data_IF_117856284814
#
_entry.id   IF_117856284814
#
_cell.length_a   1.000
_cell.length_b   1.000
_cell.length_c   1.000
_cell.angle_alpha   90.00
_cell.angle_beta   90.00
_cell.angle_gamma   90.00
#
_symmetry.space_group_name_H-M   'P 1'
#
loop_
_entity.id
_entity.type
_entity.pdbx_description
1 polymer ?
#
# COMPACT_ATOMS: atom_id res chain seq x y z
N UNK A 1 -20.08 -1.38 2.72
CA UNK A 1 -18.72 -2.38 2.54
C UNK A 1 -18.78 -2.89 0.67
N UNK A 2 -17.77 -3.00 0.51
CA UNK A 2 -17.60 -3.98 -0.97
C UNK A 2 -17.31 -4.90 -1.34
N UNK A 3 -18.15 -5.14 -2.15
CA UNK A 3 -18.41 -6.93 -2.05
C UNK A 3 -17.30 -7.60 -3.43
N UNK A 4 -16.85 -8.47 -2.92
CA UNK A 4 -15.78 -9.30 -3.51
C UNK A 4 -16.41 -10.61 -4.21
N UNK A 5 -15.67 -11.14 -5.38
CA UNK A 5 -15.36 -12.58 -5.27
C UNK A 5 -14.17 -12.89 -5.30
N UNK A 6 -14.33 -14.20 -4.62
CA UNK A 6 -12.72 -15.11 -4.75
C UNK A 6 -12.11 -14.72 -6.54
N UNK A 7 -11.18 -14.74 -6.47
CA UNK A 7 -10.13 -14.20 -7.54
C UNK A 7 -10.53 -13.11 -8.03
N UNK A 8 -11.58 -11.97 -7.76
CA UNK A 8 -11.27 -10.66 -7.70
C UNK A 8 -10.28 -9.54 -7.84
N UNK A 9 -9.96 -8.90 -8.68
CA UNK A 9 -9.18 -7.70 -8.72
C UNK A 9 -9.53 -6.62 -8.16
N UNK A 10 -8.95 -6.19 -6.96
CA UNK A 10 -9.35 -4.43 -6.43
C UNK A 10 -8.91 -3.37 -7.06
N UNK A 11 -9.13 -2.73 -7.51
CA UNK A 11 -8.35 -1.82 -7.76
C UNK A 11 -8.66 -0.39 -6.88
N UNK A 12 -7.75 -0.06 -6.09
CA UNK A 12 -8.33 1.12 -5.23
C UNK A 12 -7.21 2.71 -5.79
N UNK A 13 -8.10 3.97 -5.32
CA UNK A 13 -7.52 5.23 -5.55
C UNK A 13 -7.12 5.97 -4.30
N UNK A 14 -5.67 6.37 -3.78
CA UNK A 14 -5.60 7.66 -3.28
C UNK A 14 -5.38 9.14 -4.08
N UNK A 15 -6.12 9.58 -3.10
CA UNK A 15 -6.07 11.12 -3.83
C UNK A 15 -5.74 12.18 -2.76
N UNK A 16 -5.19 12.69 -3.14
CA UNK A 16 -4.62 13.87 -2.13
C UNK A 16 -4.87 15.48 -2.34
N UNK A 17 -5.69 15.34 -2.08
CA UNK A 17 -6.64 16.86 -2.05
C UNK A 17 -6.13 18.03 -1.47
N UNK A 18 -4.77 19.14 -2.38
CA UNK A 18 -4.13 20.01 -1.84
C UNK A 18 -4.58 21.36 -2.56
N UNK A 19 -4.11 22.29 -2.53
CA UNK A 19 -4.01 23.45 -3.51
C UNK A 19 -2.50 23.64 -3.90
N UNK A 20 -1.35 22.95 -3.56
CA UNK A 20 0.21 23.05 -4.01
C UNK A 20 0.34 22.19 -4.71
N UNK A 21 0.71 22.06 -5.71
CA UNK A 21 0.79 21.46 -7.17
C UNK A 21 2.09 20.59 -6.85
N UNK A 22 2.76 21.21 -6.19
CA UNK A 22 4.42 20.29 -5.79
C UNK A 22 3.85 19.46 -4.45
N UNK A 23 3.05 18.42 -4.40
CA UNK A 23 3.21 17.70 -3.56
C UNK A 23 3.08 16.15 -4.72
N UNK A 24 3.37 14.91 -4.20
CA UNK A 24 2.86 13.85 -4.25
C UNK A 24 2.88 12.95 -3.71
N UNK A 25 1.99 11.92 -3.77
CA UNK A 25 1.21 10.54 -2.77
C UNK A 25 2.04 9.66 -3.11
N UNK A 26 2.44 9.15 -1.93
CA UNK A 26 3.01 7.36 -2.20
C UNK A 26 2.16 6.43 -1.40
N UNK A 27 2.27 5.35 -1.63
CA UNK A 27 1.51 4.38 -0.92
C UNK A 27 3.14 3.17 0.07
N UNK A 28 2.99 3.58 1.54
CA UNK A 28 4.42 2.75 1.87
C UNK A 28 3.81 1.68 2.61
N UNK A 29 2.50 1.51 3.00
CA UNK A 29 2.57 0.53 3.15
C UNK A 29 1.07 0.03 3.58
N UNK A 30 -0.13 -1.38 3.13
CA UNK A 30 -1.07 -1.45 3.37
C UNK A 30 -1.17 -3.23 3.84
N UNK A 31 -2.25 -2.97 4.86
CA UNK A 31 -2.49 -4.23 5.46
C UNK A 31 -3.92 -4.51 5.53
N UNK A 32 -4.14 -5.56 5.36
CA UNK A 32 -5.50 -6.23 5.75
C UNK A 32 -5.79 -6.93 6.79
N UNK A 33 -6.73 -6.85 7.66
CA UNK A 33 -7.33 -7.14 9.04
C UNK A 33 -8.38 -7.83 8.87
N UNK A 34 -8.65 -8.85 9.46
CA UNK A 34 -10.39 -9.06 9.79
C UNK A 34 -11.32 -8.13 10.95
N UNK A 35 -9.91 -8.07 11.67
CA UNK A 35 -10.26 -7.10 13.08
C UNK A 35 -10.05 -5.55 12.42
N UNK A 36 -11.27 -4.79 12.99
CA UNK A 36 -10.84 -3.14 12.55
C UNK A 36 -10.22 -2.56 13.11
N UNK A 37 -9.44 -3.11 14.33
CA UNK A 37 -8.97 -2.16 15.77
C UNK A 37 -7.57 -2.94 15.86
N UNK A 38 -7.00 -4.27 15.13
CA UNK A 38 -5.90 -4.68 15.49
C UNK A 38 -5.55 -4.71 14.03
N UNK A 39 -4.60 -4.47 13.22
CA UNK A 39 -3.63 -4.21 11.99
C UNK A 39 -2.70 -5.26 12.03
N UNK A 40 -1.87 -5.52 13.63
CA UNK A 40 -0.63 -6.29 13.38
C UNK A 40 -0.81 -8.10 14.05
N UNK A 41 -1.54 -8.09 14.70
CA UNK A 41 -1.34 -9.66 15.17
C UNK A 41 -1.73 -10.72 14.26
N UNK A 42 -2.17 -10.20 13.17
CA UNK A 42 -3.55 -11.35 12.07
C UNK A 42 -3.49 -10.26 10.70
N UNK A 43 -2.29 -9.68 10.35
CA UNK A 43 -2.18 -8.75 8.94
C UNK A 43 -1.67 -9.72 8.02
N UNK A 44 -2.39 -9.73 6.33
CA UNK A 44 -1.76 -9.58 5.46
C UNK A 44 -1.35 -8.43 4.95
N UNK A 45 -0.12 -8.35 4.58
CA UNK A 45 0.43 -7.66 4.08
C UNK A 45 0.49 -7.76 2.58
N UNK A 46 -0.23 -5.83 1.93
CA UNK A 46 -0.01 -5.98 0.49
C UNK A 46 1.01 -5.33 0.09
N UNK A 47 1.43 -4.13 0.79
CA UNK A 47 2.68 -3.74 0.74
C UNK A 47 3.20 -3.20 1.85
N UNK A 48 5.02 -3.41 1.81
CA UNK A 48 5.74 -2.63 3.12
C UNK A 48 6.76 -2.24 3.15
N UNK A 49 6.78 -0.81 3.07
CA UNK A 49 7.96 -0.15 3.12
C UNK A 49 8.34 0.32 1.66
N UNK A 50 7.08 0.17 0.97
CA UNK A 50 7.14 1.03 -0.60
C UNK A 50 6.89 -0.72 -1.35
N UNK A 51 7.46 -1.61 -0.96
CA UNK A 51 7.99 -3.28 -1.10
C UNK A 51 6.41 -4.17 -1.75
N UNK A 52 6.09 -4.72 -2.71
CA UNK A 52 5.13 -5.17 -2.37
C UNK A 52 5.22 -6.68 -1.94
N UNK A 53 4.19 -7.15 -1.12
CA UNK A 53 4.17 -8.43 -0.15
C UNK A 53 3.39 -9.67 -0.33
N UNK A 54 1.82 -8.58 -1.34
CA UNK A 54 1.05 -9.60 -2.01
C UNK A 54 2.09 -9.99 -3.58
N UNK A 55 1.72 -11.21 -3.77
CA UNK A 55 2.46 -10.91 -5.28
C UNK A 55 1.60 -11.01 -6.64
N UNK A 56 0.28 -10.21 -5.90
CA UNK A 56 -0.83 -9.67 -6.82
C UNK A 56 -0.93 -8.67 -6.98
N UNK A 57 -0.34 -7.57 -5.61
CA UNK A 57 -0.02 -5.79 -5.74
C UNK A 57 0.13 -5.28 -7.41
N UNK A 58 0.00 -4.85 -7.78
CA UNK A 58 0.22 -3.69 -8.87
C UNK A 58 -0.23 -2.75 -8.71
N UNK A 59 1.13 -1.48 -8.66
CA UNK A 59 1.26 0.24 -8.80
C UNK A 59 0.58 0.87 -10.47
N UNK A 60 -0.48 1.05 -10.26
CA UNK A 60 -1.01 1.79 -11.82
C UNK A 60 -0.47 3.55 -12.18
N UNK A 61 0.24 3.65 -13.39
CA UNK A 61 0.55 4.33 -13.58
C UNK A 61 -0.88 5.42 -13.39
N UNK A 62 -0.63 6.86 -12.89
CA UNK A 62 -0.59 8.32 -12.64
C UNK A 62 -0.70 9.21 -13.45
N UNK A 63 -0.86 10.09 -14.43
CA UNK A 63 -0.85 11.09 -14.84
C UNK A 63 -0.51 12.27 -13.68
N UNK A 64 -1.21 12.09 -12.95
CA UNK A 64 -1.27 13.27 -11.45
C UNK A 64 -0.51 12.48 -10.00
N UNK A 65 0.47 13.36 -9.91
CA UNK A 65 1.76 13.37 -8.62
C UNK A 65 1.10 12.87 -7.31
N UNK A 66 -0.36 13.84 -7.10
CA UNK A 66 -1.16 13.61 -6.07
C UNK A 66 -2.16 12.25 -5.77
N UNK A 67 -1.80 11.84 -7.37
CA UNK A 67 -3.32 10.39 -7.32
C UNK A 67 -1.96 8.99 -6.72
N UNK A 68 -2.47 8.59 -5.99
CA UNK A 68 -1.75 6.56 -6.17
C UNK A 68 -2.93 5.71 -6.62
N UNK A 69 -2.20 4.90 -7.33
CA UNK A 69 -3.32 3.81 -8.26
C UNK A 69 -2.98 2.56 -7.86
N UNK A 70 -3.46 1.74 -7.24
CA UNK A 70 -3.19 0.32 -7.03
C UNK A 70 -4.05 -0.97 -7.31
N UNK A 71 -3.81 -1.97 -7.20
CA UNK A 71 -4.95 -3.10 -7.36
C UNK A 71 -3.94 -4.17 -6.59
N UNK A 72 -4.37 -5.17 -6.21
CA UNK A 72 -4.24 -6.44 -5.64
C UNK A 72 -5.48 -7.42 -6.03
N UNK A 73 -5.24 -9.05 -5.45
CA UNK A 73 -6.28 -9.61 -5.51
C UNK A 73 -6.90 -10.28 -4.29
N UNK A 74 -8.16 -10.29 -4.40
CA UNK A 74 -9.12 -10.87 -2.76
C UNK A 74 -8.76 -12.13 -2.37
N UNK A 75 -8.42 -12.90 -3.12
CA UNK A 75 -8.09 -14.32 -2.64
C UNK A 75 -7.41 -14.67 -1.61
N UNK A 76 -6.20 -13.30 -1.37
CA UNK A 76 -5.16 -13.58 -0.22
C UNK A 76 -6.38 -13.64 1.39
N UNK A 77 -7.87 -12.99 1.29
CA UNK A 77 -8.35 -13.31 2.62
C UNK A 77 -10.15 -13.94 2.31
N UNK A 78 -9.99 -13.85 1.60
CA UNK A 78 -11.94 -13.78 1.23
C UNK A 78 -12.21 -15.51 1.38
N UNK A 79 -11.10 -16.24 1.40
CA UNK A 79 -10.98 -17.90 1.77
C UNK A 79 -11.24 -17.91 3.73
N UNK A 80 -10.72 -17.54 4.04
CA UNK A 80 -10.39 -16.98 5.75
C UNK A 80 -11.77 -16.36 6.59
N UNK A 81 -12.02 -15.36 5.89
CA UNK A 81 -12.85 -14.40 6.83
C UNK A 81 -13.64 -13.81 5.60
N UNK A 82 -15.42 -13.70 6.67
CA UNK A 82 -16.36 -12.99 5.74
C UNK A 82 -16.22 -11.59 5.11
N UNK A 83 -15.55 -11.09 5.92
CA UNK A 83 -15.50 -9.37 5.84
C UNK A 83 -13.37 -9.22 6.45
N UNK A 84 -12.46 -8.20 5.48
CA UNK A 84 -11.65 -7.42 6.11
C UNK A 84 -11.52 -6.66 5.79
N UNK A 85 -10.95 -5.43 6.47
CA UNK A 85 -10.69 -3.81 6.87
C UNK A 85 -9.62 -4.16 6.17
N UNK A 86 -9.14 -2.66 5.12
CA UNK A 86 -7.72 -2.06 4.80
C UNK A 86 -7.58 -1.24 5.51
N UNK A 87 -5.77 -1.34 5.76
CA UNK A 87 -5.39 0.26 6.43
C UNK A 87 -4.29 0.42 5.96
N UNK A 88 -4.08 1.75 5.09
CA UNK A 88 -2.91 2.06 4.53
C UNK A 88 -2.41 3.38 4.86
N UNK A 89 -1.09 2.99 4.94
CA UNK A 89 -0.06 4.54 5.32
C UNK A 89 0.45 4.91 3.77
N UNK A 90 -0.21 6.22 3.60
CA UNK A 90 0.21 7.40 2.92
C UNK A 90 1.23 8.51 3.09
N UNK A 91 2.03 8.37 2.16
CA UNK A 91 3.15 9.52 2.52
C UNK A 91 2.98 10.90 1.16
N UNK A 92 3.18 11.84 2.01
CA UNK A 92 3.06 13.26 0.81
C UNK A 92 4.56 13.49 1.28
N UNK A 93 5.09 13.44 -0.19
CA UNK A 93 6.59 14.59 -0.37
C UNK A 93 6.40 15.43 -1.22
N UNK A 94 7.48 16.14 -1.14
CA UNK A 94 7.63 17.70 -2.48
C UNK A 94 8.22 16.84 -3.59
N UNK A 95 7.33 17.15 -4.73
CA UNK A 95 7.60 16.23 -5.95
C UNK A 95 8.74 17.19 -6.43
N UNK A 96 9.28 16.14 -7.08
CA UNK A 96 10.78 16.08 -7.13
C UNK A 96 12.00 16.27 -6.35
N UNK A 97 11.36 16.22 -5.08
CA UNK A 97 12.63 16.30 -3.88
C UNK A 97 13.17 14.40 -3.57
N UNK A 98 14.29 14.05 -4.65
CA UNK A 98 14.12 12.47 -5.01
C UNK A 98 14.98 12.02 -4.01
N UNK A 99 15.46 13.20 -2.64
CA UNK A 99 16.42 12.60 -1.42
C UNK A 99 14.38 11.85 -0.57
N UNK A 100 13.41 12.28 -1.27
CA UNK A 100 12.49 12.26 -0.11
C UNK A 100 11.74 10.37 -0.04
N UNK A 101 11.10 10.05 0.97
CA UNK A 101 10.57 8.76 1.00
C UNK A 101 9.85 8.64 0.05
N UNK A 102 9.07 9.50 -0.67
CA UNK A 102 8.07 8.86 -2.23
C UNK A 102 9.32 8.15 -3.23
N UNK A 103 10.80 8.74 -3.92
CA UNK A 103 11.21 8.29 -4.18
C UNK A 103 12.36 7.29 -3.98
N UNK A 104 12.73 7.19 -2.97
CA UNK A 104 13.42 6.24 -2.04
C UNK A 104 12.52 4.78 -2.74
N UNK A 105 11.84 4.76 -2.93
CA UNK A 105 10.94 3.41 -3.57
C UNK A 105 10.45 2.50 -2.37
N UNK A 106 10.65 1.31 -3.04
CA UNK A 106 10.75 -0.05 -1.66
C UNK A 106 11.82 -0.11 -1.15
N UNK A 107 11.96 -0.14 0.18
CA UNK A 107 13.23 0.10 1.20
C UNK A 107 13.00 -1.07 1.72
N UNK A 108 14.04 -2.62 1.27
CA UNK A 108 13.94 -3.69 2.41
C UNK A 108 15.13 -2.96 3.41
N UNK A 109 15.12 -3.60 4.93
CA UNK A 109 16.22 -3.51 5.75
C UNK A 109 17.05 -4.74 5.17
N UNK A 110 18.25 -4.34 4.85
CA UNK A 110 19.58 -5.24 5.01
C UNK A 110 19.54 -6.07 6.59
N UNK A 111 19.54 -7.04 6.29
CA UNK A 111 20.19 -7.65 7.53
C UNK A 111 21.59 -7.12 7.87
N UNK A 112 21.60 -6.30 9.21
CA UNK A 112 22.46 -5.95 9.84
C UNK A 112 23.90 -7.56 9.80
N UNK A 113 24.87 -6.92 9.49
CA UNK A 113 25.93 -8.68 9.49
C UNK A 113 26.26 -7.92 11.07
N UNK A 114 26.10 -8.78 12.00
CA UNK A 114 26.66 -8.86 13.07
C UNK A 114 27.87 -9.28 12.88
N UNK A 115 29.00 -9.26 12.23
CA UNK A 115 30.25 -9.64 12.27
C UNK A 115 30.31 -9.83 13.60
N UNK A 116 31.16 -11.17 13.36
CA UNK A 116 31.77 -12.00 14.43
C UNK A 116 33.08 -11.91 14.90
#
# INVERSE_FOLDING_TARGET
PYYVDLNQNLFLQASLHSSDPNLMLFVDTCVASPDPSDFRTLAYELIRSGCPKDPTYYSYYSPYSSVSRFAFNAFSFVNRYPSVYLQCELVVCRYHDYSSRCYQGCVTRFKRNAGS
#
